data_IF_182028287927
#
_entry.id   IF_182028287927
#
_cell.length_a   1.000
_cell.length_b   1.000
_cell.length_c   1.000
_cell.angle_alpha   90.00
_cell.angle_beta   90.00
_cell.angle_gamma   90.00
#
_symmetry.space_group_name_H-M   'P 1'
#
loop_
_entity.id
_entity.type
_entity.pdbx_description
1 polymer ?
#
# COMPACT_ATOMS: atom_id res chain seq x y z
N UNK A 1 -18.77 12.97 -4.76
CA UNK A 1 -18.90 14.14 -3.48
C UNK A 1 -18.36 15.75 -3.92
N UNK A 2 -17.53 16.32 -3.84
CA UNK A 2 -16.88 17.88 -4.00
C UNK A 2 -17.56 18.13 -5.40
N UNK A 3 -18.06 17.71 -6.34
CA UNK A 3 -18.74 18.01 -7.64
C UNK A 3 -20.19 18.36 -7.42
N UNK A 4 -20.55 17.36 -6.55
CA UNK A 4 -22.24 17.35 -5.81
C UNK A 4 -22.87 17.63 -5.04
N UNK A 5 -21.99 18.29 -3.97
CA UNK A 5 -22.19 19.11 -2.47
C UNK A 5 -21.49 20.26 -2.58
N UNK A 6 -20.84 20.45 -3.41
CA UNK A 6 -19.89 21.56 -3.28
C UNK A 6 -18.76 21.12 -2.09
N UNK A 7 -18.74 20.39 -0.75
CA UNK A 7 -18.31 20.58 0.26
C UNK A 7 -17.03 19.65 0.09
N UNK A 8 -15.77 20.46 0.82
CA UNK A 8 -14.32 19.36 0.66
C UNK A 8 -14.60 18.80 2.04
N UNK A 9 -14.68 18.93 2.92
CA UNK A 9 -14.98 18.69 4.17
C UNK A 9 -15.69 16.79 4.11
N UNK A 10 -16.94 17.04 3.38
CA UNK A 10 -17.72 15.75 3.05
C UNK A 10 -16.94 15.11 2.37
N UNK A 11 -16.58 15.31 1.18
CA UNK A 11 -15.35 14.64 0.06
C UNK A 11 -13.91 13.96 1.04
N UNK A 12 -14.28 14.61 1.89
CA UNK A 12 -13.24 13.99 2.56
C UNK A 12 -13.37 13.55 3.73
N UNK A 13 -14.72 13.53 4.28
CA UNK A 13 -15.17 12.26 5.43
C UNK A 13 -15.44 10.82 5.10
N UNK A 14 -15.72 10.52 3.35
CA UNK A 14 -16.29 9.96 2.52
C UNK A 14 -15.40 8.98 2.31
N UNK A 15 -13.66 9.99 1.77
CA UNK A 15 -12.58 9.06 1.31
C UNK A 15 -11.72 8.26 2.48
N UNK A 16 -12.14 9.19 3.91
CA UNK A 16 -11.51 8.53 5.03
C UNK A 16 -12.50 7.16 5.27
N UNK A 17 -14.16 7.08 5.64
CA UNK A 17 -14.91 5.81 5.23
C UNK A 17 -14.49 5.30 4.83
N UNK A 18 -14.28 5.26 3.46
CA UNK A 18 -13.96 4.12 2.06
C UNK A 18 -12.74 3.62 2.59
N UNK A 19 -11.52 4.33 3.24
CA UNK A 19 -10.22 3.42 3.60
C UNK A 19 -10.41 3.07 5.03
N UNK A 20 -11.19 3.33 5.48
CA UNK A 20 -11.60 2.50 7.21
C UNK A 20 -12.31 1.26 6.86
N UNK A 21 -13.25 1.56 5.54
CA UNK A 21 -13.32 0.19 5.20
C UNK A 21 -12.65 -0.96 4.72
N UNK A 22 -11.70 -0.61 4.17
CA UNK A 22 -11.13 -1.39 3.33
C UNK A 22 -10.05 -1.95 4.76
N UNK A 23 -9.30 -1.04 5.52
CA UNK A 23 -8.46 -1.22 6.31
C UNK A 23 -9.22 -2.23 7.57
N UNK A 24 -10.48 -2.52 8.09
CA UNK A 24 -10.86 -2.82 8.72
C UNK A 24 -11.40 -3.95 8.53
N UNK A 25 -11.84 -4.44 7.27
CA UNK A 25 -12.37 -6.11 7.06
C UNK A 25 -11.23 -6.99 6.52
N UNK A 26 -10.07 -6.48 5.92
CA UNK A 26 -8.83 -6.73 5.55
C UNK A 26 -8.59 -7.83 5.79
N UNK A 27 -8.16 -8.11 7.29
CA UNK A 27 -7.66 -9.09 7.97
C UNK A 27 -8.79 -10.32 8.32
N UNK A 28 -9.82 -9.91 8.19
CA UNK A 28 -11.38 -11.06 8.19
C UNK A 28 -11.12 -11.45 6.85
N UNK A 29 -11.11 -11.01 5.76
CA UNK A 29 -10.74 -11.23 4.38
C UNK A 29 -9.45 -11.97 4.20
N UNK A 30 -8.97 -11.91 4.87
CA UNK A 30 -7.44 -12.72 4.60
C UNK A 30 -7.62 -14.34 5.07
N UNK A 31 -8.08 -13.93 6.26
CA UNK A 31 -8.55 -15.79 7.15
C UNK A 31 -9.82 -16.26 6.46
N UNK A 32 -10.42 -15.71 5.81
CA UNK A 32 -11.67 -16.28 4.48
C UNK A 32 -10.97 -17.22 3.70
N UNK A 33 -10.24 -16.23 2.99
CA UNK A 33 -9.22 -16.35 1.75
C UNK A 33 -8.28 -18.02 2.64
N UNK A 34 -7.96 -17.73 3.47
CA UNK A 34 -6.66 -18.86 3.73
C UNK A 34 -8.13 -20.06 4.14
N UNK A 35 -9.02 -20.13 4.99
CA UNK A 35 -9.98 -21.00 5.34
C UNK A 35 -11.16 -21.30 4.11
N UNK A 36 -11.35 -20.70 3.25
CA UNK A 36 -12.40 -21.01 2.02
C UNK A 36 -11.99 -20.98 0.83
N UNK A 37 -10.49 -20.95 0.51
CA UNK A 37 -9.86 -20.17 -0.44
C UNK A 37 -10.11 -18.55 -1.06
N UNK A 38 -9.60 -18.61 -2.16
CA UNK A 38 -9.58 -16.92 -2.97
C UNK A 38 -11.39 -16.97 -3.83
N UNK A 39 -10.92 -18.22 -4.34
CA UNK A 39 -12.67 -18.04 -5.31
C UNK A 39 -13.82 -17.47 -4.51
N UNK A 40 -14.37 -18.07 -3.89
CA UNK A 40 -15.69 -17.58 -3.09
C UNK A 40 -15.75 -15.92 -3.35
N UNK A 41 -14.62 -15.88 -2.43
CA UNK A 41 -14.77 -14.45 -1.62
C UNK A 41 -14.28 -12.97 -2.81
N UNK A 42 -13.72 -13.68 -3.82
CA UNK A 42 -13.14 -12.82 -5.83
C UNK A 42 -14.54 -13.17 -6.21
N UNK A 43 -15.22 -13.87 -5.93
CA UNK A 43 -16.66 -14.19 -6.65
C UNK A 43 -17.34 -12.81 -5.78
N UNK A 44 -17.49 -12.93 -4.79
CA UNK A 44 -18.40 -12.38 -3.85
C UNK A 44 -18.03 -10.70 -4.52
N UNK A 45 -16.85 -10.42 -4.22
CA UNK A 45 -16.09 -9.16 -3.97
C UNK A 45 -16.34 -8.48 -5.56
N UNK A 46 -16.03 -9.25 -6.71
CA UNK A 46 -16.48 -9.06 -8.03
C UNK A 46 -17.89 -8.45 -8.67
N UNK A 47 -18.82 -8.82 -7.64
CA UNK A 47 -20.24 -8.26 -7.94
C UNK A 47 -20.68 -7.13 -7.14
N UNK A 48 -20.07 -7.38 -5.69
CA UNK A 48 -20.79 -6.28 -4.47
C UNK A 48 -19.85 -5.18 -4.75
N UNK A 49 -18.77 -5.15 -4.84
CA UNK A 49 -17.88 -4.48 -4.88
C UNK A 49 -18.24 -2.71 -6.15
N UNK A 50 -18.32 -3.57 -7.16
CA UNK A 50 -18.94 -2.74 -8.30
C UNK A 50 -19.92 -2.12 -8.43
N UNK A 51 -21.28 -2.98 -7.78
CA UNK A 51 -22.55 -2.13 -6.98
C UNK A 51 -22.47 -1.94 -6.13
N UNK A 52 -21.57 -1.77 -5.20
CA UNK A 52 -21.65 -0.64 -4.03
C UNK A 52 -20.86 0.79 -4.27
N UNK A 53 -19.93 0.80 -5.66
CA UNK A 53 -19.65 2.20 -6.18
C UNK A 53 -20.57 2.40 -6.89
N UNK A 54 -21.47 2.00 -7.89
CA UNK A 54 -22.32 2.03 -8.61
C UNK A 54 -23.73 2.68 -7.57
N UNK A 55 -23.63 2.44 -6.51
CA UNK A 55 -25.08 2.68 -5.66
C UNK A 55 -24.10 4.32 -5.19
N UNK A 56 -22.87 4.12 -4.94
CA UNK A 56 -22.53 4.85 -4.23
C UNK A 56 -22.79 6.40 -5.45
N UNK A 57 -22.67 6.58 -6.20
CA UNK A 57 -22.49 7.68 -7.22
C UNK A 57 -24.58 7.41 -7.57
N UNK A 58 -25.09 6.87 -7.59
CA UNK A 58 -26.61 7.37 -7.37
C UNK A 58 -27.14 8.05 -6.40
N UNK A 59 -26.38 7.46 -5.31
CA UNK A 59 -26.89 8.05 -3.88
C UNK A 59 -26.18 9.68 -3.91
N UNK A 60 -25.20 10.19 -4.64
CA UNK A 60 -24.67 11.20 -4.83
C UNK A 60 -25.54 12.11 -6.37
N UNK A 61 -25.73 11.81 -7.28
CA UNK A 61 -26.07 12.44 -7.90
C UNK A 61 -27.65 12.59 -7.48
N UNK A 62 -28.09 11.61 -6.95
CA UNK A 62 -29.73 11.41 -6.49
C UNK A 62 -30.08 12.53 -5.39
N UNK A 63 -28.70 13.48 -4.74
CA UNK A 63 -28.68 14.33 -3.72
C UNK A 63 -29.11 13.60 -2.32
N UNK A 64 -29.07 12.44 -2.10
CA UNK A 64 -28.93 11.66 -0.80
C UNK A 64 -28.23 12.13 0.51
N UNK A 65 -28.98 11.79 1.57
CA UNK A 65 -28.02 12.34 2.94
C UNK A 65 -26.25 11.95 2.89
N UNK A 66 -25.54 12.79 3.32
CA UNK A 66 -24.47 12.26 3.22
C UNK A 66 -23.48 10.96 3.88
N UNK A 67 -24.86 11.07 5.26
CA UNK A 67 -24.38 9.48 5.78
C UNK A 67 -24.69 8.72 4.95
N UNK A 68 -25.48 8.65 4.18
CA UNK A 68 -25.93 6.80 3.32
C UNK A 68 -24.55 6.89 2.49
N UNK A 69 -24.24 8.19 1.20
CA UNK A 69 -23.00 8.33 0.73
C UNK A 69 -21.67 7.60 1.51
N UNK A 70 -21.95 8.00 2.84
CA UNK A 70 -20.47 7.60 3.28
C UNK A 70 -20.53 6.38 4.30
N UNK A 71 -21.85 5.65 4.51
CA UNK A 71 -22.25 4.13 4.39
C UNK A 71 -22.01 3.33 3.00
N UNK A 72 -22.33 4.00 2.22
CA UNK A 72 -21.74 3.15 0.76
C UNK A 72 -20.79 3.55 0.59
N UNK A 73 -19.71 4.33 0.88
CA UNK A 73 -18.56 4.44 0.51
C UNK A 73 -17.39 3.70 1.61
N UNK A 74 -18.13 3.69 2.98
CA UNK A 74 -17.74 2.11 3.85
C UNK A 74 -18.15 0.76 3.57
N UNK A 75 -19.06 0.81 3.15
CA UNK A 75 -19.05 -0.50 2.67
C UNK A 75 -18.34 -0.82 0.83
N UNK A 76 -17.74 0.28 0.10
CA UNK A 76 -17.01 -0.27 -0.80
C UNK A 76 -15.83 -0.55 -0.40
N UNK A 77 -15.51 0.40 0.69
CA UNK A 77 -14.09 0.09 0.34
C UNK A 77 -13.80 -1.68 1.69
N UNK A 78 -14.84 -1.84 2.34
CA UNK A 78 -14.87 -3.31 2.98
C UNK A 78 -14.70 -4.57 1.99
N UNK A 79 -15.35 -4.08 0.57
CA UNK A 79 -16.03 -5.38 -0.44
C UNK A 79 -14.89 -4.95 -1.70
N UNK A 80 -13.56 -4.03 -1.55
CA UNK A 80 -12.64 -3.87 -2.17
C UNK A 80 -12.11 -5.42 -2.57
N UNK A 81 -12.41 -5.73 -4.10
CA UNK A 81 -11.83 -7.22 -4.71
C UNK A 81 -10.08 -7.86 -3.93
N UNK A 82 -9.77 -9.06 -3.48
CA UNK A 82 -8.32 -8.49 -2.83
C UNK A 82 -7.53 -9.42 -3.65
N UNK A 83 -7.28 -8.81 -4.89
CA UNK A 83 -6.56 -9.41 -6.01
C UNK A 83 -5.31 -9.43 -5.84
N UNK A 84 -4.43 -8.33 -5.30
CA UNK A 84 -3.01 -8.26 -4.88
C UNK A 84 -2.63 -9.14 -3.48
N UNK A 85 -3.54 -9.13 -2.53
CA UNK A 85 -3.55 -9.76 -1.55
C UNK A 85 -3.48 -11.47 -2.21
N UNK A 86 -4.09 -11.98 -3.13
CA UNK A 86 -4.50 -13.41 -3.78
C UNK A 86 -3.01 -13.61 -4.51
N UNK A 87 -2.70 -12.39 -5.59
CA UNK A 87 -1.04 -12.72 -6.21
C UNK A 87 -0.08 -12.80 -5.41
N UNK A 88 -0.40 -12.43 -4.27
CA UNK A 88 1.08 -12.58 -2.81
C UNK A 88 1.13 -13.57 -2.59
N UNK A 89 0.19 -13.93 -2.18
CA UNK A 89 -0.45 -15.98 -1.54
C UNK A 89 -0.21 -16.42 -2.75
N UNK A 90 -0.02 -16.34 -4.08
CA UNK A 90 0.14 -17.21 -4.97
C UNK A 90 1.71 -17.75 -5.72
N UNK A 91 2.03 -16.47 -5.48
CA UNK A 91 3.59 -16.71 -5.78
C UNK A 91 4.69 -17.05 -5.18
N UNK A 92 4.63 -17.62 -3.75
CA UNK A 92 5.52 -18.53 -3.17
C UNK A 92 4.70 -19.99 -3.39
N UNK A 93 3.60 -20.44 -3.68
CA UNK A 93 3.21 -21.73 -4.43
C UNK A 93 3.48 -21.72 -5.87
N UNK A 94 3.52 -21.11 -6.87
CA UNK A 94 4.13 -21.43 -8.05
C UNK A 94 5.60 -21.08 -8.40
N UNK A 95 5.93 -20.24 -7.28
CA UNK A 95 7.88 -20.14 -7.86
C UNK A 95 7.95 -20.37 -6.42
N UNK A 96 9.40 -21.82 -6.83
CA UNK A 96 9.93 -22.26 -5.59
C UNK A 96 11.43 -21.37 -5.62
N UNK A 97 11.82 -21.00 -7.04
CA UNK A 97 13.12 -20.30 -7.37
C UNK A 97 13.13 -18.55 -6.48
N UNK A 98 14.07 -18.47 -5.56
CA UNK A 98 13.82 -17.23 -4.43
C UNK A 98 14.06 -16.06 -5.58
N UNK A 99 15.04 -16.00 -6.55
CA UNK A 99 15.38 -15.01 -7.77
C UNK A 99 14.25 -14.65 -8.08
N UNK A 100 13.59 -15.41 -8.85
CA UNK A 100 12.32 -15.49 -9.71
C UNK A 100 11.29 -14.65 -8.78
N UNK A 101 11.40 -15.20 -7.65
CA UNK A 101 10.19 -15.31 -7.14
C UNK A 101 10.21 -13.50 -6.80
N UNK A 102 11.75 -13.29 -6.24
CA UNK A 102 12.03 -11.30 -5.91
C UNK A 102 11.31 -10.85 -7.06
N UNK A 103 11.69 -11.57 -8.47
CA UNK A 103 11.66 -10.64 -9.70
C UNK A 103 10.27 -10.41 -9.96
N UNK A 104 9.56 -11.69 -9.26
CA UNK A 104 7.70 -11.58 -9.39
C UNK A 104 6.89 -10.42 -8.37
N UNK A 105 7.65 -10.38 -7.54
CA UNK A 105 7.15 -8.98 -6.48
C UNK A 105 7.59 -7.71 -7.58
N UNK A 106 8.85 -7.67 -7.31
CA UNK A 106 9.34 -6.66 -8.15
C UNK A 106 7.95 -6.51 -9.79
N UNK A 107 7.92 -6.95 -10.09
CA UNK A 107 6.57 -6.72 -11.34
C UNK A 107 5.56 -6.54 -10.63
N UNK A 108 5.02 -7.08 -10.04
CA UNK A 108 3.98 -6.28 -9.06
C UNK A 108 3.85 -5.08 -8.64
N UNK A 109 5.06 -4.84 -7.75
CA UNK A 109 5.33 -3.12 -7.62
C UNK A 109 5.28 -2.47 -8.85
N UNK A 110 5.93 -2.47 -9.72
CA UNK A 110 5.91 -1.91 -11.03
C UNK A 110 4.30 -1.94 -11.76
N UNK A 111 3.87 -2.64 -11.86
CA UNK A 111 2.15 -2.28 -12.00
C UNK A 111 1.34 -1.55 -11.10
N UNK A 112 1.58 -1.62 -9.76
CA UNK A 112 1.03 -0.37 -8.51
C UNK A 112 1.73 1.08 -8.48
N UNK A 113 2.92 0.91 -9.04
CA UNK A 113 3.16 2.29 -9.62
C UNK A 113 3.21 2.63 -10.85
N UNK A 114 2.54 1.93 -12.09
CA UNK A 114 1.94 2.21 -12.76
C UNK A 114 0.70 2.77 -12.95
N UNK A 115 -0.02 2.02 -11.68
CA UNK A 115 -1.36 2.33 -11.21
C UNK A 115 -1.67 3.83 -10.77
N UNK A 116 -0.55 4.09 -9.78
CA UNK A 116 -0.80 5.30 -9.01
C UNK A 116 -0.18 6.46 -9.99
N UNK A 117 0.56 6.01 -11.12
CA UNK A 117 0.86 7.33 -12.08
C UNK A 117 -0.27 7.13 -13.00
N UNK A 118 -1.11 6.55 -13.95
CA UNK A 118 -2.17 6.24 -14.65
C UNK A 118 -3.62 6.56 -14.04
N UNK A 119 -3.67 6.00 -12.70
CA UNK A 119 -4.90 6.60 -11.83
C UNK A 119 -5.48 8.39 -11.86
N UNK A 120 -4.82 9.23 -11.33
CA UNK A 120 -4.88 10.45 -11.49
C UNK A 120 -5.03 11.36 -12.61
N UNK A 121 -4.73 10.43 -13.17
CA UNK A 121 -4.09 11.47 -15.16
C UNK A 121 -5.80 10.52 -15.56
N UNK A 122 -6.21 9.38 -15.43
CA UNK A 122 -7.58 9.06 -15.89
C UNK A 122 -8.72 10.37 -14.76
N UNK A 123 -8.51 10.23 -14.21
CA UNK A 123 -9.13 11.00 -13.41
C UNK A 123 -9.51 12.51 -13.92
N UNK A 124 -8.06 13.08 -13.95
CA UNK A 124 -8.28 14.54 -14.77
C UNK A 124 -9.27 14.28 -16.01
N UNK A 125 -8.90 13.17 -17.34
CA UNK A 125 -9.40 13.03 -18.53
C UNK A 125 -11.08 12.78 -18.13
N UNK A 126 -11.44 12.21 -16.81
CA UNK A 126 -12.71 12.08 -16.89
C UNK A 126 -13.62 13.34 -16.12
N UNK A 127 -12.62 14.55 -15.67
CA UNK A 127 -13.26 15.86 -14.89
C UNK A 127 -13.27 16.91 -16.24
N UNK A 128 -12.28 16.12 -17.59
CA UNK A 128 -12.46 17.32 -18.90
C UNK A 128 -13.29 16.80 -19.39
N UNK A 129 -14.06 15.80 -19.71
CA UNK A 129 -15.07 15.17 -20.38
C UNK A 129 -16.29 15.71 -19.57
N UNK A 130 -16.08 16.38 -18.43
CA UNK A 130 -17.53 16.26 -17.74
C UNK A 130 -18.26 15.33 -17.16
N UNK A 131 -17.77 14.49 -17.14
CA UNK A 131 -18.29 13.00 -16.72
C UNK A 131 -17.55 12.36 -15.22
N UNK A 132 -18.06 13.41 -14.24
CA UNK A 132 -17.43 12.94 -13.15
C UNK A 132 -17.93 12.11 -12.33
N UNK A 133 -18.81 11.28 -12.66
CA UNK A 133 -19.28 9.79 -12.25
C UNK A 133 -18.49 8.65 -13.11
N UNK A 134 -17.72 9.16 -14.32
CA UNK A 134 -17.17 7.83 -15.19
C UNK A 134 -16.41 7.70 -14.24
N UNK A 135 -15.34 8.42 -13.70
CA UNK A 135 -13.74 7.55 -12.99
C UNK A 135 -14.34 6.50 -12.44
N UNK A 136 -15.47 6.89 -11.26
CA UNK A 136 -16.08 5.83 -10.44
C UNK A 136 -16.31 4.80 -11.18
N UNK A 137 -17.49 4.56 -12.03
CA UNK A 137 -17.75 3.67 -12.44
C UNK A 137 -16.88 3.03 -13.54
N UNK A 138 -16.21 3.85 -14.52
CA UNK A 138 -15.10 3.02 -14.83
C UNK A 138 -13.89 2.04 -13.71
N UNK A 139 -13.68 2.66 -12.61
CA UNK A 139 -13.27 1.85 -11.93
C UNK A 139 -13.69 0.45 -11.27
N UNK A 140 -14.78 0.48 -10.98
CA UNK A 140 -16.00 -0.26 -10.78
C UNK A 140 -15.78 -1.14 -11.80
N UNK A 141 -15.81 -1.19 -13.11
CA UNK A 141 -15.82 -2.00 -14.47
C UNK A 141 -14.74 -2.54 -14.30
N UNK A 142 -13.51 -1.93 -14.13
CA UNK A 142 -12.28 -2.68 -14.35
C UNK A 142 -11.69 -3.61 -12.86
N UNK A 143 -12.81 -3.28 -11.74
CA UNK A 143 -11.99 -4.17 -10.65
C UNK A 143 -13.04 -5.34 -11.32
N UNK A 144 -14.34 -5.35 -11.41
CA UNK A 144 -15.01 -6.42 -11.80
C UNK A 144 -14.36 -7.47 -12.96
N UNK A 145 -14.35 -6.54 -13.99
CA UNK A 145 -13.39 -7.25 -15.27
C UNK A 145 -11.98 -8.02 -15.04
N UNK A 146 -11.27 -7.05 -14.35
CA UNK A 146 -9.95 -7.62 -13.64
C UNK A 146 -10.31 -8.86 -12.76
N UNK A 147 -11.24 -8.94 -11.42
CA UNK A 147 -11.28 -10.35 -10.74
C UNK A 147 -12.11 -10.85 -11.63
N UNK A 148 -12.81 -11.03 -12.21
CA UNK A 148 -13.20 -12.11 -13.26
C UNK A 148 -12.36 -12.99 -13.86
N UNK A 149 -11.38 -11.68 -14.99
CA UNK A 149 -10.18 -12.52 -15.91
C UNK A 149 -9.51 -13.18 -14.80
N UNK A 150 -8.89 -12.55 -13.25
CA UNK A 150 -8.06 -12.87 -12.17
C UNK A 150 -8.56 -14.57 -11.88
N UNK A 151 -10.44 -14.73 -11.55
CA UNK A 151 -10.84 -16.12 -11.32
C UNK A 151 -10.24 -17.58 -12.59
N UNK A 152 -10.57 -16.90 -13.55
CA UNK A 152 -10.08 -17.83 -14.51
C UNK A 152 -8.67 -18.23 -14.64
N UNK A 153 -7.97 -17.42 -13.55
CA UNK A 153 -6.16 -18.51 -13.68
C UNK A 153 -6.45 -19.54 -12.84
N UNK A 154 -5.76 -20.73 -13.03
CA UNK A 154 -5.76 -21.98 -13.49
C UNK A 154 -5.22 -22.49 -11.35
N UNK A 155 -3.96 -21.39 -11.17
CA UNK A 155 -3.47 -21.37 -9.93
C UNK A 155 -4.71 -21.13 -8.47
N UNK A 156 -5.72 -20.53 -9.43
CA UNK A 156 -7.05 -19.80 -8.30
C UNK A 156 -8.66 -21.30 -8.23
N UNK A 157 -7.90 -22.08 -9.49
CA UNK A 157 -9.15 -23.22 -9.80
C UNK A 157 -8.88 -24.42 -8.63
N UNK A 158 -7.07 -24.47 -8.77
CA UNK A 158 -6.80 -25.38 -8.01
C UNK A 158 -5.88 -25.53 -6.95
N UNK A 159 -6.55 -24.11 -6.40
CA UNK A 159 -6.58 -23.74 -4.75
C UNK A 159 -7.17 -24.90 -3.98
N UNK A 160 -5.97 -25.14 -3.16
CA UNK A 160 -6.33 -26.35 -1.90
C UNK A 160 -6.17 -25.02 -0.91
N UNK A 161 -7.29 -25.06 0.29
CA UNK A 161 -7.17 -24.56 1.48
C UNK A 161 -6.20 -25.61 1.91
N UNK A 162 -4.83 -24.43 2.83
CA UNK A 162 -4.67 -25.57 3.80
C UNK A 162 -4.79 -25.65 5.17
N UNK A 163 -4.71 -26.61 6.31
CA UNK A 163 -4.61 -26.59 7.66
C UNK A 163 -3.76 -27.00 8.75
N UNK A 164 -3.81 -26.08 9.22
CA UNK A 164 -2.85 -25.51 10.11
C UNK A 164 -2.68 -25.05 11.82
N UNK A 165 -2.65 -25.58 12.76
CA UNK A 165 -3.06 -25.57 14.01
C UNK A 165 -3.00 -24.53 14.57
N UNK A 166 -1.54 -23.62 13.98
CA UNK A 166 -1.53 -22.58 14.64
C UNK A 166 -2.82 -21.43 13.86
N UNK A 167 -3.47 -21.98 12.43
CA UNK A 167 -3.96 -21.26 11.94
C UNK A 167 -6.04 -21.15 12.80
N UNK A 168 -5.53 -21.74 13.42
CA UNK A 168 -6.89 -21.98 14.54
C UNK A 168 -7.00 -20.50 15.67
N UNK A 169 -5.70 -20.19 16.06
CA UNK A 169 -5.38 -19.20 16.90
C UNK A 169 -6.21 -17.77 16.82
N UNK A 170 -6.96 -16.86 17.56
CA UNK A 170 -7.65 -15.78 16.97
C UNK A 170 -6.98 -14.34 17.24
N UNK A 171 -5.52 -14.65 17.29
CA UNK A 171 -4.62 -13.45 17.00
C UNK A 171 -4.09 -13.84 15.92
N UNK A 172 -4.11 -14.86 15.51
CA UNK A 172 -3.32 -15.12 14.23
C UNK A 172 -1.80 -15.05 14.15
N UNK A 173 -1.53 -14.24 12.98
CA UNK A 173 -0.08 -13.88 12.30
C UNK A 173 0.19 -13.01 13.53
N UNK A 174 -0.73 -12.49 14.20
CA UNK A 174 -0.07 -11.79 15.24
C UNK A 174 0.25 -11.90 16.87
N UNK A 175 0.68 -13.27 16.77
CA UNK A 175 0.99 -13.82 17.70
C UNK A 175 2.60 -14.45 17.22
N UNK A 176 2.77 -13.88 16.14
CA UNK A 176 4.54 -14.69 15.83
C UNK A 176 5.34 -12.65 16.12
N UNK A 177 6.32 -12.92 16.84
CA UNK A 177 6.61 -12.18 17.08
C UNK A 177 8.10 -11.13 15.53
N UNK A 178 8.35 -12.02 15.25
CA UNK A 178 9.12 -11.10 13.60
C UNK A 178 7.49 -10.74 12.64
N UNK A 179 6.32 -10.97 12.65
CA UNK A 179 5.15 -10.25 12.05
C UNK A 179 4.65 -8.78 12.76
N UNK A 180 4.75 -9.15 13.96
CA UNK A 180 4.60 -7.93 14.42
C UNK A 180 6.11 -6.52 14.21
N UNK A 181 6.96 -7.02 14.17
CA UNK A 181 8.05 -5.88 14.18
C UNK A 181 7.89 -5.97 12.47
N UNK A 182 7.70 -6.60 11.35
CA UNK A 182 7.32 -6.25 10.18
C UNK A 182 6.31 -5.44 9.87
N UNK A 183 5.19 -5.56 10.78
CA UNK A 183 3.72 -4.69 10.28
C UNK A 183 3.89 -3.33 11.14
N UNK A 184 5.10 -3.52 12.16
CA UNK A 184 5.23 -1.74 13.06
C UNK A 184 6.14 -1.32 11.72
N UNK A 185 6.91 -2.10 11.69
CA UNK A 185 8.15 -1.29 10.51
C UNK A 185 7.13 -0.62 9.17
N UNK A 186 6.32 -1.80 8.59
CA UNK A 186 5.46 -1.33 7.07
C UNK A 186 4.39 0.11 7.56
N UNK A 187 4.20 -0.04 9.26
CA UNK A 187 2.95 1.09 9.69
C UNK A 187 4.04 2.52 9.69
N UNK A 188 5.27 2.22 10.20
CA UNK A 188 6.18 3.62 10.07
C UNK A 188 6.95 3.87 8.73
N UNK A 189 7.09 3.11 7.98
CA UNK A 189 7.49 3.40 6.43
C UNK A 189 6.29 4.13 5.82
N UNK A 190 5.22 3.43 6.12
CA UNK A 190 4.08 3.94 5.74
C UNK A 190 3.66 5.33 5.36
N UNK A 191 3.19 5.52 7.08
CA UNK A 191 3.65 7.65 7.39
C UNK A 191 4.38 8.28 6.74
N UNK A 192 5.56 7.66 6.71
CA UNK A 192 6.72 8.67 5.57
C UNK A 192 6.02 8.80 4.20
N UNK A 193 5.33 7.93 3.51
CA UNK A 193 4.29 8.30 2.35
C UNK A 193 3.26 9.58 2.55
N UNK A 194 2.33 9.52 3.67
CA UNK A 194 1.71 10.26 3.64
C UNK A 194 2.21 11.67 4.11
N UNK A 195 3.25 11.35 4.99
CA UNK A 195 3.91 12.63 4.90
C UNK A 195 4.57 13.14 4.28
N UNK A 196 5.21 12.90 2.94
CA UNK A 196 5.63 13.15 2.06
C UNK A 196 4.71 13.65 0.40
N UNK A 197 3.91 13.21 0.84
CA UNK A 197 2.24 13.70 0.16
C UNK A 197 2.00 15.04 0.13
N UNK A 198 2.14 15.35 1.81
CA UNK A 198 1.41 16.41 1.85
C UNK A 198 2.43 17.37 2.08
N UNK A 199 3.53 17.13 2.25
CA UNK A 199 4.98 17.97 1.87
C UNK A 199 5.24 18.44 1.05
N UNK A 200 4.63 17.33 -0.27
CA UNK A 200 5.05 18.16 -1.51
C UNK A 200 3.79 18.71 -2.27
N UNK A 201 2.94 18.52 -1.66
CA UNK A 201 1.32 19.29 -2.08
C UNK A 201 1.49 20.88 -1.34
N UNK A 202 2.26 20.98 -0.14
CA UNK A 202 2.01 22.05 0.81
C UNK A 202 3.39 22.64 -0.04
N UNK A 203 4.31 22.33 -0.29
CA UNK A 203 6.04 23.48 -0.86
C UNK A 203 5.78 23.49 -2.21
N UNK A 204 4.65 22.95 -2.87
CA UNK A 204 3.86 23.19 -4.74
C UNK A 204 3.20 24.56 -4.44
N UNK A 205 2.33 24.42 -3.34
CA UNK A 205 1.37 25.61 -2.89
C UNK A 205 1.98 26.75 -2.35
N UNK A 206 2.52 26.61 -1.60
CA UNK A 206 3.08 27.82 -0.89
C UNK A 206 4.30 28.37 -2.26
N UNK A 207 4.65 28.15 -3.06
CA UNK A 207 5.27 28.74 -4.29
C UNK A 207 4.36 28.97 -5.56
N UNK A 208 3.15 29.11 -4.97
CA UNK A 208 1.95 29.82 -6.37
C UNK A 208 2.14 28.62 -6.98
N UNK A 209 2.43 26.79 -7.17
CA UNK A 209 2.73 26.34 -8.05
C UNK A 209 1.91 25.29 -7.92
N UNK A 210 0.60 25.18 -7.31
CA UNK A 210 -0.05 23.71 -7.63
C UNK A 210 -0.24 22.62 -7.67
N UNK A 211 -0.28 22.89 -9.31
CA UNK A 211 0.18 21.80 -10.22
C UNK A 211 1.11 20.93 -10.45
N UNK A 212 2.44 21.63 -9.70
CA UNK A 212 3.63 21.22 -9.48
C UNK A 212 3.56 19.90 -8.76
N UNK A 213 2.31 19.82 -7.72
CA UNK A 213 2.97 18.66 -6.68
C UNK A 213 2.36 17.47 -7.54
N UNK A 214 1.62 17.14 -7.88
CA UNK A 214 1.05 16.34 -8.73
C UNK A 214 2.21 15.65 -9.66
N UNK A 215 2.55 16.66 -10.24
CA UNK A 215 4.30 16.29 -11.20
C UNK A 215 5.25 15.48 -10.33
N UNK A 216 5.44 16.51 -9.40
CA UNK A 216 6.53 15.63 -8.46
C UNK A 216 6.10 14.62 -7.35
N UNK A 217 4.90 14.26 -7.44
CA UNK A 217 4.23 12.94 -6.78
C UNK A 217 4.47 11.48 -8.05
N UNK A 218 3.88 12.21 -9.23
CA UNK A 218 3.91 10.93 -10.55
C UNK A 218 5.80 10.77 -10.67
N UNK A 219 6.29 11.58 -10.09
CA UNK A 219 8.20 11.38 -10.28
C UNK A 219 8.34 10.50 -9.36
N UNK A 220 7.81 10.55 -8.33
CA UNK A 220 7.89 9.86 -6.84
C UNK A 220 7.84 8.34 -7.45
N UNK A 221 6.63 7.87 -8.15
CA UNK A 221 6.13 6.82 -8.56
C UNK A 221 7.20 6.13 -9.60
N UNK A 222 7.37 7.32 -10.69
CA UNK A 222 8.67 6.61 -11.30
C UNK A 222 10.40 6.50 -11.07
N UNK A 223 10.30 7.15 -9.77
CA UNK A 223 11.54 6.39 -9.16
C UNK A 223 11.08 5.07 -8.23
N UNK A 224 10.11 5.38 -7.64
CA UNK A 224 9.71 3.40 -6.92
C UNK A 224 10.46 2.45 -7.93
N UNK A 225 9.19 2.63 -9.53
CA UNK A 225 9.14 1.55 -10.60
C UNK A 225 10.73 1.33 -10.76
N UNK A 226 11.79 2.48 -11.37
CA UNK A 226 12.56 2.75 -11.40
C UNK A 226 13.69 1.33 -10.16
N UNK A 227 13.18 1.77 -9.39
CA UNK A 227 13.51 1.09 -8.24
C UNK A 227 13.10 -0.55 -8.28
N UNK A 228 12.39 -0.68 -8.24
CA UNK A 228 11.66 -2.21 -8.49
C UNK A 228 12.29 -2.87 -9.89
N UNK A 229 12.01 -2.12 -10.87
CA UNK A 229 13.50 -2.80 -12.10
C UNK A 229 14.78 -3.20 -11.89
N UNK A 230 15.30 -1.92 -11.19
CA UNK A 230 17.07 -2.10 -11.15
C UNK A 230 16.70 -3.37 -10.02
N UNK A 231 16.10 -3.80 -8.45
CA UNK A 231 15.60 -4.38 -7.96
C UNK A 231 15.79 -5.38 -8.24
N UNK A 232 14.45 -5.65 -8.92
CA UNK A 232 13.90 -7.03 -9.84
C UNK A 232 15.01 -7.94 -10.89
N UNK A 233 15.42 -7.41 -11.71
CA UNK A 233 16.88 -7.24 -12.57
C UNK A 233 17.96 -7.98 -11.74
N UNK A 234 17.95 -8.03 -10.76
CA UNK A 234 19.63 -8.45 -10.45
C UNK A 234 19.55 -10.01 -9.11
N UNK A 235 20.13 -10.36 -9.16
CA UNK A 235 20.42 -11.17 -8.04
C UNK A 235 21.30 -10.33 -7.05
N UNK A 236 20.62 -10.40 -5.73
CA UNK A 236 21.69 -9.77 -4.45
C UNK A 236 22.14 -10.72 -3.48
N UNK A 237 23.70 -10.45 -3.11
CA UNK A 237 23.65 -11.20 -2.36
C UNK A 237 24.13 -11.21 -1.17
N UNK A 238 23.50 -10.12 -0.86
CA UNK A 238 23.19 -9.57 0.81
C UNK A 238 21.76 -10.94 1.13
N UNK A 239 21.44 -10.92 2.46
CA UNK A 239 20.36 -11.98 3.02
C UNK A 239 19.44 -10.95 2.67
N UNK A 240 17.78 -11.04 2.77
CA UNK A 240 16.70 -10.37 2.14
C UNK A 240 16.42 -9.21 3.26
N UNK A 241 16.53 -9.64 5.10
CA UNK A 241 16.66 -8.94 5.98
C UNK A 241 17.19 -7.95 6.33
N UNK A 242 18.82 -7.94 5.48
CA UNK A 242 19.64 -6.96 5.34
C UNK A 242 19.43 -5.87 4.27
N UNK A 243 19.25 -6.30 2.76
CA UNK A 243 18.49 -5.59 2.03
C UNK A 243 17.19 -4.57 2.38
N UNK A 244 16.14 -5.38 3.01
CA UNK A 244 15.25 -4.30 3.33
C UNK A 244 15.42 -3.34 4.54
N UNK A 245 16.80 -3.60 5.45
CA UNK A 245 16.96 -2.69 5.98
C UNK A 245 17.55 -1.43 5.45
N UNK A 246 18.76 -1.85 4.52
CA UNK A 246 19.52 -1.23 3.53
C UNK A 246 18.58 -0.06 2.92
N UNK A 247 17.49 -0.91 2.03
CA UNK A 247 16.42 -0.16 1.55
C UNK A 247 15.37 0.68 1.91
N UNK A 248 15.56 0.78 3.36
CA UNK A 248 14.51 1.61 4.58
C UNK A 248 15.40 2.52 4.94
N UNK A 249 16.91 2.44 5.42
CA UNK A 249 17.60 3.38 5.18
C UNK A 249 18.26 4.67 4.46
N UNK A 250 17.95 3.88 2.87
CA UNK A 250 18.29 4.35 1.67
C UNK A 250 16.76 5.45 1.93
N UNK A 251 15.98 5.28 1.65
CA UNK A 251 15.16 6.18 1.72
C UNK A 251 14.76 7.00 2.54
N UNK A 252 14.96 6.86 3.79
CA UNK A 252 15.41 7.69 5.03
C UNK A 252 16.47 9.15 4.74
N UNK A 253 17.44 8.60 4.18
CA UNK A 253 18.50 9.38 3.57
C UNK A 253 18.01 10.31 2.49
N UNK A 254 17.45 10.09 1.57
CA UNK A 254 17.11 10.70 0.74
C UNK A 254 15.85 11.29 0.87
N UNK A 255 14.63 11.39 1.76
CA UNK A 255 13.61 12.26 2.84
C UNK A 255 14.47 12.84 3.22
N UNK A 256 15.68 12.73 4.37
CA UNK A 256 16.32 13.92 4.79
C UNK A 256 16.96 14.93 3.57
N UNK A 257 17.50 14.65 2.73
CA UNK A 257 18.29 15.20 1.49
C UNK A 257 17.19 16.11 1.14
N UNK A 258 15.80 15.87 1.05
CA UNK A 258 14.84 16.80 0.43
C UNK A 258 14.51 18.05 1.62
N UNK A 259 14.88 17.70 2.45
CA UNK A 259 14.28 18.28 3.49
C UNK A 259 14.76 19.63 3.11
N UNK A 260 15.97 20.36 2.94
CA UNK A 260 16.19 21.39 2.68
C UNK A 260 16.34 21.74 1.45
N UNK A 261 15.40 21.67 0.79
CA UNK A 261 15.24 21.93 -0.81
C UNK A 261 14.05 22.81 -1.24
N UNK A 262 14.18 23.73 -1.45
CA UNK A 262 13.40 24.55 -1.61
C UNK A 262 12.90 24.82 -3.52
N UNK A 263 13.81 24.24 -4.06
CA UNK A 263 13.65 24.93 -5.64
C UNK A 263 13.04 23.70 -6.29
N UNK A 264 11.63 23.68 -6.51
CA UNK A 264 10.95 23.06 -7.01
C UNK A 264 11.36 21.28 -8.11
N UNK A 265 12.17 21.86 -8.99
CA UNK A 265 12.72 21.11 -10.24
C UNK A 265 14.05 20.14 -9.23
N UNK A 266 14.93 20.91 -8.16
CA UNK A 266 16.08 19.58 -7.50
C UNK A 266 14.87 19.23 -6.74
N UNK A 267 13.90 19.46 -6.25
CA UNK A 267 12.93 18.69 -5.22
C UNK A 267 12.57 17.51 -5.65
N UNK A 268 11.79 17.49 -7.30
CA UNK A 268 11.18 16.42 -8.26
C UNK A 268 12.18 15.63 -8.16
N UNK A 269 13.78 16.21 -9.24
CA UNK A 269 14.89 15.32 -9.45
C UNK A 269 15.18 14.45 -8.40
N UNK A 270 15.34 14.84 -6.65
CA UNK A 270 15.48 14.17 -5.53
C UNK A 270 14.68 13.48 -5.30
N UNK A 271 13.31 14.11 -5.55
CA UNK A 271 11.89 12.89 -4.93
C UNK A 271 12.29 10.97 -5.96
N UNK A 272 12.16 11.61 -7.18
CA UNK A 272 12.79 10.04 -8.31
C UNK A 272 14.11 9.51 -7.07
N UNK A 273 14.91 9.87 -6.88
CA UNK A 273 16.07 9.28 -6.39
C UNK A 273 15.59 8.89 -4.88
N UNK A 274 14.76 9.64 -3.84
CA UNK A 274 14.67 8.96 -2.76
C UNK A 274 13.43 8.30 -2.47
N UNK A 275 12.57 8.39 -3.64
CA UNK A 275 10.86 7.33 -3.58
C UNK A 275 11.75 5.97 -4.24
N UNK A 276 13.02 6.05 -5.28
CA UNK A 276 13.42 4.81 -5.79
C UNK A 276 13.39 3.52 -4.53
N UNK A 277 13.74 3.51 -3.14
CA UNK A 277 13.83 2.23 -2.65
C UNK A 277 12.73 1.93 -2.30
N UNK A 278 11.48 2.67 -2.50
CA UNK A 278 10.12 2.30 -2.43
C UNK A 278 9.41 1.04 -2.63
N UNK A 279 9.55 0.61 -3.81
CA UNK A 279 9.00 -0.16 -4.00
C UNK A 279 10.37 -1.95 -3.49
N UNK A 280 10.96 -1.17 -3.92
CA UNK A 280 12.52 -2.79 -3.30
C UNK A 280 11.81 -2.95 -1.94
N UNK A 281 11.51 -1.92 -1.07
CA UNK A 281 10.97 -2.10 0.33
C UNK A 281 9.49 -3.11 0.83
N UNK A 282 8.80 -2.48 -0.64
CA UNK A 282 7.07 -3.54 -0.43
C UNK A 282 7.88 -4.96 -0.66
N UNK A 283 8.67 -5.14 -2.01
CA UNK A 283 9.39 -6.21 -2.61
C UNK A 283 9.37 -7.35 -1.04
N UNK A 284 10.58 -6.07 -0.79
CA UNK A 284 11.31 -7.20 0.87
C UNK A 284 10.35 -7.36 1.27
N UNK A 285 9.43 -6.54 1.58
CA UNK A 285 8.79 -7.15 2.91
C UNK A 285 7.61 -8.04 2.47
N UNK A 286 7.38 -8.34 1.13
CA UNK A 286 6.64 -9.37 1.07
C UNK A 286 6.90 -10.56 0.47
N UNK A 287 8.38 -10.75 0.76
CA UNK A 287 9.11 -11.94 0.69
C UNK A 287 9.11 -11.85 2.06
N UNK A 288 9.72 -11.53 3.15
CA UNK A 288 10.19 -11.77 4.01
C UNK A 288 8.61 -12.39 5.02
N UNK A 289 7.65 -11.65 4.53
CA UNK A 289 6.32 -12.04 5.13
C UNK A 289 5.89 -13.92 4.47
N UNK A 290 6.08 -13.57 3.00
CA UNK A 290 5.78 -15.21 3.11
C UNK A 290 6.58 -15.98 3.80
N UNK A 291 8.17 -15.89 3.47
CA UNK A 291 8.77 -16.47 4.09
C UNK A 291 8.90 -16.71 5.94
N UNK A 292 8.12 -15.81 6.67
CA UNK A 292 8.15 -15.89 7.93
C UNK A 292 6.98 -16.73 8.21
N UNK A 293 5.58 -16.60 7.31
CA UNK A 293 4.40 -16.72 7.35
C UNK A 293 3.95 -18.62 7.21
N UNK A 294 3.55 -19.44 8.14
CA UNK A 294 2.57 -20.99 7.71
C UNK A 294 2.03 -20.34 6.31
N UNK A 295 1.87 -21.43 5.59
CA UNK A 295 0.88 -20.98 4.25
C UNK A 295 -0.64 -21.16 4.39
N UNK A 296 -1.06 -21.27 5.54
CA UNK A 296 -2.49 -21.62 6.18
C UNK A 296 -2.83 -20.43 6.82
N UNK A 297 -1.81 -19.05 6.78
CA UNK A 297 -2.32 -18.18 7.15
C UNK A 297 -1.47 -16.88 6.62
N UNK A 298 -1.47 -17.59 5.36
CA UNK A 298 -0.50 -16.01 4.25
C UNK A 298 -1.33 -14.86 3.85
N UNK A 299 -2.63 -15.62 3.29
CA UNK A 299 -3.47 -14.03 2.91
C UNK A 299 -3.90 -13.30 4.06
N UNK A 300 -3.98 -13.82 5.39
CA UNK A 300 -4.19 -13.33 6.66
C UNK A 300 -2.94 -12.31 6.56
N UNK A 301 -2.14 -12.91 6.88
CA UNK A 301 -0.88 -11.77 7.12
C UNK A 301 -0.79 -11.20 5.51
N UNK A 302 -0.74 -11.21 4.81
CA UNK A 302 -0.66 -10.00 3.73
C UNK A 302 -1.81 -8.83 4.09
N UNK A 303 -2.74 -9.23 4.40
CA UNK A 303 -4.10 -8.30 4.80
C UNK A 303 -3.38 -7.75 6.14
N UNK A 304 -3.07 -8.08 7.09
CA UNK A 304 -2.47 -7.39 8.02
C UNK A 304 -1.21 -6.13 7.49
N UNK A 305 -0.59 -6.55 6.66
CA UNK A 305 0.66 -5.29 6.02
C UNK A 305 -0.48 -4.62 5.69
N UNK A 306 -1.47 -4.68 4.24
CA UNK A 306 -2.20 -3.85 3.99
C UNK A 306 -2.79 -3.16 4.72
N UNK A 307 -3.71 -3.48 5.74
CA UNK A 307 -3.89 -2.44 6.80
C UNK A 307 -3.12 -1.66 7.58
N UNK A 308 -1.87 -2.21 7.80
CA UNK A 308 -1.22 -1.51 8.41
C UNK A 308 -0.18 -0.46 7.20
N UNK A 309 -0.15 -0.76 5.82
CA UNK A 309 0.43 0.18 5.02
C UNK A 309 -0.40 1.42 5.15
N UNK A 310 -2.07 1.24 4.56
CA UNK A 310 -2.82 2.12 4.28
C UNK A 310 -3.20 2.99 5.86
N UNK A 311 -3.22 2.33 7.04
CA UNK A 311 -3.02 2.83 8.44
C UNK A 311 -2.37 3.98 8.40
N UNK A 312 -0.87 4.05 8.05
CA UNK A 312 0.29 4.38 8.10
C UNK A 312 0.00 5.65 7.20
N UNK A 313 -0.18 5.34 6.01
CA UNK A 313 -0.06 6.40 4.77
C UNK A 313 -1.18 7.88 5.43
N UNK A 314 -2.50 7.11 5.94
CA UNK A 314 -3.28 8.17 6.59
C UNK A 314 -3.03 8.53 7.84
N UNK A 315 -2.30 8.05 8.95
CA UNK A 315 -1.70 8.65 10.10
C UNK A 315 -0.92 9.67 9.46
N UNK A 316 0.49 9.15 8.42
CA UNK A 316 1.33 10.79 7.73
C UNK A 316 0.34 11.98 7.45
N UNK A 317 -0.69 11.44 6.26
CA UNK A 317 -1.69 12.56 5.81
C UNK A 317 -2.15 13.30 6.97
N UNK A 318 -2.48 12.74 7.86
CA UNK A 318 -2.92 13.56 9.22
C UNK A 318 -1.96 14.28 9.77
N UNK A 319 -1.25 13.40 10.35
CA UNK A 319 0.00 14.11 11.07
C UNK A 319 0.58 15.17 10.22
N UNK A 320 0.84 14.93 8.76
CA UNK A 320 1.26 16.30 7.72
C UNK A 320 0.82 17.23 7.85
N UNK A 321 -0.40 17.20 7.57
CA UNK A 321 -1.52 18.34 8.15
C UNK A 321 -1.33 19.04 9.20
N UNK A 322 -1.46 18.55 10.17
CA UNK A 322 -0.97 19.06 11.11
C UNK A 322 0.58 20.06 11.66
N UNK A 323 1.18 19.00 10.99
CA UNK A 323 2.95 19.86 11.07
C UNK A 323 2.91 21.24 9.87
N UNK A 324 2.23 20.87 8.61
CA UNK A 324 2.48 22.08 7.99
C UNK A 324 1.45 22.70 8.05
N UNK A 325 0.40 23.03 8.86
CA UNK A 325 -0.39 24.12 9.66
C UNK A 325 0.84 25.04 10.69
N UNK A 326 1.28 24.36 11.55
CA UNK A 326 1.54 24.32 12.32
C UNK A 326 3.37 25.12 12.05
N UNK A 327 3.44 24.66 11.41
CA UNK A 327 5.11 24.77 11.06
C UNK A 327 5.75 24.64 9.73
N UNK A 328 6.91 24.78 9.22
CA UNK A 328 7.24 25.07 7.77
C UNK A 328 7.37 23.33 6.92
N UNK A 329 6.78 23.39 5.46
CA UNK A 329 6.77 21.77 4.77
C UNK A 329 7.62 20.58 5.12
N UNK A 330 8.87 21.20 5.17
CA UNK A 330 9.99 20.48 5.60
C UNK A 330 10.32 19.50 6.40
N UNK A 331 9.55 20.53 7.64
CA UNK A 331 9.19 19.69 8.93
C UNK A 331 8.82 18.20 8.55
N UNK A 332 7.46 18.23 7.71
CA UNK A 332 6.99 17.06 7.28
C UNK A 332 7.93 16.21 6.57
N UNK A 333 8.68 16.19 5.87
CA UNK A 333 9.90 15.76 5.26
C UNK A 333 10.94 15.35 6.28
N UNK A 334 11.34 15.89 7.15
CA UNK A 334 11.92 15.43 7.91
C UNK A 334 11.59 14.36 9.19
N UNK A 335 10.25 14.85 8.90
CA UNK A 335 9.33 13.31 9.93
C UNK A 335 8.84 12.52 9.15
N UNK A 336 9.29 12.36 7.70
CA UNK A 336 8.93 11.14 6.95
C UNK A 336 10.26 10.88 6.90
N UNK A 337 11.68 11.32 6.80
CA UNK A 337 13.00 10.86 7.06
C UNK A 337 13.15 10.31 7.91
N UNK A 338 12.29 10.90 9.37
CA UNK A 338 12.89 10.41 11.00
C UNK A 338 11.49 8.86 11.01
N UNK A 339 10.56 8.98 10.96
CA UNK A 339 9.76 7.50 11.05
C UNK A 339 10.57 6.45 10.24
N UNK A 340 10.65 6.83 8.84
CA UNK A 340 11.56 5.78 8.11
C UNK A 340 12.71 5.09 8.69
N UNK A 341 13.47 6.26 9.00
CA UNK A 341 14.75 5.62 10.06
C UNK A 341 14.20 4.99 11.81
N UNK A 342 12.90 4.96 12.14
CA UNK A 342 12.88 4.34 13.16
C UNK A 342 12.67 3.06 12.31
N UNK A 343 11.85 2.33 11.48
CA UNK A 343 11.35 1.80 10.80
C UNK A 343 12.47 0.61 10.20
N UNK A 344 13.83 1.37 9.78
CA UNK A 344 15.07 0.32 9.62
C UNK A 344 15.55 0.06 10.74
N UNK A 345 15.75 0.54 11.99
CA UNK A 345 16.37 0.44 13.20
C UNK A 345 15.91 -0.58 13.71
N UNK A 346 14.22 -0.41 13.82
CA UNK A 346 13.39 -1.87 14.52
C UNK A 346 14.00 -3.11 13.76
N UNK A 347 13.25 -2.89 12.26
CA UNK A 347 13.68 -4.30 11.61
C UNK A 347 15.39 -4.88 11.85
N UNK A 348 16.20 -3.56 12.36
CA UNK A 348 18.04 -4.16 12.14
C UNK A 348 17.70 -4.67 13.34
N UNK A 349 17.17 -4.05 14.53
CA UNK A 349 17.42 -5.08 16.01
C UNK A 349 16.73 -5.94 16.05
N UNK A 350 15.30 -6.37 15.61
CA UNK A 350 15.09 -7.82 15.52
C UNK A 350 15.95 -8.61 14.41
N UNK A 351 16.71 -8.15 13.49
CA UNK A 351 17.89 -8.50 12.96
C UNK A 351 19.23 -9.51 14.07
N UNK A 352 19.38 -8.34 14.68
CA UNK A 352 20.44 -8.69 15.15
C UNK A 352 20.34 -9.89 16.54
N UNK A 353 18.72 -9.61 16.93
CA UNK A 353 18.57 -10.60 18.09
C UNK A 353 18.53 -12.22 17.28
N UNK A 354 17.97 -12.20 16.47
CA UNK A 354 17.46 -13.44 15.45
C UNK A 354 18.88 -14.43 15.38
N UNK A 355 20.20 -13.14 14.76
CA UNK A 355 21.73 -13.52 14.67
C UNK A 355 22.50 -14.08 16.17
N UNK A 356 21.93 -13.23 17.02
CA UNK A 356 22.35 -13.85 18.39
C UNK A 356 22.29 -14.79 18.75
N UNK A 357 20.85 -15.60 18.67
CA UNK A 357 20.08 -16.60 19.49
C UNK A 357 20.83 -17.88 18.25
N UNK A 358 21.19 -17.51 17.25
CA UNK A 358 21.67 -18.48 16.45
C UNK A 358 22.94 -18.75 16.55
N UNK A 359 23.74 -17.71 17.22
CA UNK A 359 25.41 -17.86 17.84
C UNK A 359 25.16 -18.69 18.76
N UNK A 360 24.26 -18.31 19.88
CA UNK A 360 24.30 -18.95 21.08
C UNK A 360 24.39 -20.50 20.93
N UNK A 361 23.49 -20.84 20.03
CA UNK A 361 23.03 -22.44 19.64
C UNK A 361 23.98 -23.51 19.23
N UNK A 362 25.08 -22.48 18.83
CA UNK A 362 26.21 -23.59 17.85
C UNK A 362 27.59 -23.13 18.82
N UNK A 363 27.02 -22.70 19.78
CA UNK A 363 27.99 -22.70 21.46
C UNK A 363 28.15 -24.02 22.21
N UNK A 364 26.87 -24.31 22.61
CA UNK A 364 26.46 -25.06 23.22
C UNK A 364 25.82 -26.65 22.35
#
# INVERSE_FOLDING_TARGET
MQGGTGSFATAGLVSALYVLGVASIAPLVGRMIDRLGPRPILLLSAVIYPSALTAMVFCVEGGAATAWVALAALCAGALLPPVTICMRTLFPRLIDDPDLLQTAYSVDSILIETIFVAGPALIAVFIALEWRSGAVLFAAACAAVGSLLFLRAPPIREWVPQSSPQARSLLGPLRNAALRVLYLATMLYSIAFGLLEVAITALATQQGRPAAAGIILALASVGSGLGALIYGSRSWALPAPRQYVIAQMAMAGGLFAMAPVFNLYALALLCVLACSPMAPVLALQSMLIARITPPAMLAESFTWAATCLLGGVSAGIAVGGAIVEGHAPWGALLAAGTTTLAAALISARALASADAIAAGRSAD
#
